data_IF_473078907228
#
_entry.id   IF_473078907228
#
_cell.length_a   1.000
_cell.length_b   1.000
_cell.length_c   1.000
_cell.angle_alpha   90.00
_cell.angle_beta   90.00
_cell.angle_gamma   90.00
#
_symmetry.space_group_name_H-M   'P 1'
#
loop_
_entity.id
_entity.type
_entity.pdbx_description
1 polymer ?
#
# COMPACT_ATOMS: atom_id res chain seq x y z
N UNK A 1 1.19 8.32 14.30
CA UNK A 1 1.41 8.06 12.86
C UNK A 1 2.37 9.08 12.05
N UNK A 2 3.10 7.87 11.51
CA UNK A 2 4.22 8.62 10.65
C UNK A 2 3.94 8.99 9.26
N UNK A 3 3.29 8.12 8.97
CA UNK A 3 2.65 8.83 7.62
C UNK A 3 1.21 7.90 7.31
N UNK A 4 0.37 8.26 5.95
CA UNK A 4 -0.63 7.94 5.77
C UNK A 4 -0.46 7.17 4.10
N UNK A 5 -1.03 6.33 3.99
CA UNK A 5 -1.11 5.65 3.06
C UNK A 5 -2.28 5.81 1.97
N UNK A 6 -2.56 6.37 0.97
CA UNK A 6 -3.97 5.93 -0.04
C UNK A 6 -3.57 4.93 -1.00
N UNK A 7 -4.96 4.12 -0.76
CA UNK A 7 -4.76 2.74 -1.64
C UNK A 7 -5.89 3.17 -2.11
N UNK A 8 -5.83 1.91 -2.91
CA UNK A 8 -7.07 1.50 -3.88
C UNK A 8 -6.97 0.36 -4.48
N UNK A 9 -7.98 -0.61 -4.84
CA UNK A 9 -8.05 -1.22 -5.57
C UNK A 9 -8.11 -1.15 -7.00
N UNK A 10 -7.22 -2.32 -7.85
CA UNK A 10 -6.98 -1.83 -8.92
C UNK A 10 -8.11 -2.36 -9.88
N UNK A 11 -8.70 -1.91 -10.61
CA UNK A 11 -9.90 -2.29 -11.33
C UNK A 11 -11.30 -1.92 -10.95
N UNK A 12 -11.34 -1.16 -9.76
CA UNK A 12 -12.11 0.05 -9.07
C UNK A 12 -11.60 1.52 -10.04
N UNK A 13 -12.94 2.00 -10.82
CA UNK A 13 -13.45 2.48 -11.61
C UNK A 13 -13.84 4.90 -10.40
N UNK A 14 -13.93 4.28 -9.77
CA UNK A 14 -14.09 5.22 -8.83
C UNK A 14 -13.27 5.88 -7.39
N UNK A 15 -12.32 6.85 -7.39
CA UNK A 15 -11.44 7.30 -6.33
C UNK A 15 -12.20 7.41 -5.09
N UNK A 16 -13.10 7.00 -5.28
CA UNK A 16 -14.24 7.33 -3.94
C UNK A 16 -14.06 6.10 -3.03
N UNK A 17 -14.01 4.96 -3.79
CA UNK A 17 -13.40 3.15 -3.23
C UNK A 17 -12.16 3.39 -2.34
N UNK A 18 -11.42 4.67 -2.97
CA UNK A 18 -10.04 4.53 -1.93
C UNK A 18 -10.18 4.56 -0.60
N UNK A 19 -8.77 4.18 0.17
CA UNK A 19 -8.92 4.12 1.69
C UNK A 19 -7.81 4.04 2.03
N UNK A 20 -7.75 4.62 3.34
CA UNK A 20 -6.19 5.43 4.05
C UNK A 20 -6.00 4.03 4.73
N UNK A 21 -4.85 3.69 4.63
CA UNK A 21 -3.41 2.80 5.60
C UNK A 21 -3.11 3.65 6.78
N UNK A 22 -3.53 3.87 8.06
CA UNK A 22 -2.13 4.72 8.77
C UNK A 22 -0.83 3.71 8.82
N UNK A 23 0.51 4.06 8.73
CA UNK A 23 1.65 3.51 9.42
C UNK A 23 2.46 4.60 10.25
N UNK A 24 2.14 3.86 11.45
CA UNK A 24 2.32 4.26 13.17
C UNK A 24 4.14 4.27 13.50
N UNK A 25 4.55 4.88 14.03
CA UNK A 25 6.05 4.95 14.82
C UNK A 25 6.30 3.46 15.18
N UNK A 26 5.12 2.60 15.64
CA UNK A 26 5.15 1.45 16.07
C UNK A 26 4.20 0.61 15.30
N UNK A 27 4.07 -0.11 14.51
CA UNK A 27 3.26 -0.99 14.03
C UNK A 27 3.30 -2.69 14.62
N UNK A 28 2.35 -3.39 14.51
CA UNK A 28 1.34 -4.59 15.04
C UNK A 28 1.65 -5.33 14.10
N UNK A 29 2.07 -6.52 13.57
CA UNK A 29 2.44 -7.09 13.13
C UNK A 29 2.35 -8.64 13.17
N UNK A 30 0.80 -9.00 13.22
CA UNK A 30 0.54 -10.74 13.99
C UNK A 30 1.42 -10.95 15.25
N UNK A 31 0.93 -9.69 16.02
CA UNK A 31 1.56 -9.97 17.39
C UNK A 31 2.77 -9.43 17.61
N UNK A 32 3.57 -9.08 16.82
CA UNK A 32 4.96 -8.10 16.61
C UNK A 32 4.84 -7.04 15.97
N UNK A 33 5.70 -6.11 17.40
CA UNK A 33 6.20 -4.65 17.38
C UNK A 33 7.04 -4.38 16.31
N UNK A 34 6.91 -4.14 15.62
CA UNK A 34 7.53 -3.34 14.05
C UNK A 34 7.76 -2.03 14.56
N UNK A 35 9.23 -1.34 14.27
CA UNK A 35 9.30 0.01 14.14
C UNK A 35 9.21 0.56 12.81
N UNK A 36 8.66 1.92 12.39
CA UNK A 36 8.35 2.61 11.76
C UNK A 36 9.39 2.52 10.60
N UNK A 37 11.10 2.42 11.14
CA UNK A 37 12.29 2.90 10.24
C UNK A 37 12.81 1.22 9.76
N UNK A 38 11.87 0.07 10.54
CA UNK A 38 12.57 -1.48 9.95
C UNK A 38 11.21 -1.94 9.35
N UNK A 39 10.17 -1.47 9.24
CA UNK A 39 8.93 -1.59 8.21
C UNK A 39 9.29 -2.24 6.95
N UNK A 40 9.01 -3.22 6.47
CA UNK A 40 9.16 -3.82 5.17
C UNK A 40 7.86 -3.89 4.37
N UNK A 41 8.14 -3.66 3.01
CA UNK A 41 6.55 -3.80 2.39
C UNK A 41 5.64 -4.90 2.21
N UNK A 42 6.31 -6.10 3.00
CA UNK A 42 5.46 -7.39 3.23
C UNK A 42 4.82 -6.89 4.98
N UNK A 43 5.39 -6.24 5.51
CA UNK A 43 4.46 -5.95 6.82
C UNK A 43 3.46 -5.02 6.35
N UNK A 44 3.63 -3.92 5.04
CA UNK A 44 2.57 -3.34 4.73
C UNK A 44 1.31 -3.81 3.94
N UNK A 45 2.01 -5.20 3.67
CA UNK A 45 0.39 -6.10 2.84
C UNK A 45 0.05 -6.42 4.02
N UNK A 46 0.29 -6.70 5.30
CA UNK A 46 -0.39 -7.25 6.48
C UNK A 46 -0.90 -6.31 6.46
N UNK A 47 -0.78 -5.22 7.04
CA UNK A 47 -1.90 -3.69 7.34
C UNK A 47 -2.64 -3.44 6.89
N UNK A 48 -2.24 -3.80 5.22
CA UNK A 48 -3.71 -3.22 3.93
C UNK A 48 -4.49 -4.50 4.56
N UNK A 49 -3.85 -6.12 4.56
CA UNK A 49 -4.58 -6.85 4.32
C UNK A 49 -5.43 -7.29 5.59
N UNK A 50 -5.11 -6.55 6.93
CA UNK A 50 -5.36 -6.99 8.10
C UNK A 50 -7.28 -5.61 8.07
N UNK A 51 -7.04 -4.29 7.70
CA UNK A 51 -7.77 -3.08 7.43
C UNK A 51 -8.83 -3.65 6.76
N UNK A 52 -9.02 -4.12 5.54
CA UNK A 52 -9.83 -4.48 4.59
C UNK A 52 -9.88 -6.28 4.51
N UNK A 53 -9.89 -7.43 5.64
CA UNK A 53 -9.76 -8.52 5.88
C UNK A 53 -11.08 -9.41 5.54
N UNK A 54 -12.40 -8.33 5.84
CA UNK A 54 -13.74 -8.73 5.57
C UNK A 54 -14.23 -8.12 4.26
N UNK A 55 -13.15 -7.76 3.31
CA UNK A 55 -13.49 -7.25 1.98
C UNK A 55 -12.64 -8.12 0.94
N UNK A 56 -11.02 -8.49 1.67
CA UNK A 56 -10.32 -8.85 0.42
C UNK A 56 -10.69 -10.32 -0.19
N UNK A 57 -11.15 -10.99 0.67
CA UNK A 57 -11.25 -12.41 0.62
C UNK A 57 -10.20 -13.47 0.32
N UNK A 58 -9.19 -13.19 0.60
CA UNK A 58 -7.64 -13.14 0.19
C UNK A 58 -7.54 -13.93 2.23
N UNK A 59 -6.90 -15.09 1.78
CA UNK A 59 -6.49 -15.80 2.93
C UNK A 59 -4.96 -15.88 3.26
N UNK A 60 -3.87 -15.31 2.19
CA UNK A 60 -2.71 -14.78 2.75
C UNK A 60 -2.03 -13.75 2.28
N UNK A 61 -1.95 -12.46 2.93
CA UNK A 61 -1.42 -11.31 3.20
C UNK A 61 -0.56 -11.20 1.88
N UNK A 62 0.66 -12.59 2.08
CA UNK A 62 2.06 -12.33 0.89
C UNK A 62 1.37 -12.64 -0.64
N UNK A 63 0.32 -12.80 -0.81
CA UNK A 63 -0.37 -12.79 -2.16
C UNK A 63 -0.53 -11.58 -2.54
N UNK A 64 -0.97 -10.37 -2.01
CA UNK A 64 -1.11 -8.93 -2.15
C UNK A 64 0.18 -8.35 -2.95
N UNK A 65 -0.46 -7.91 -4.35
CA UNK A 65 0.32 -7.44 -5.58
C UNK A 65 0.72 -6.08 -5.07
N UNK A 66 1.66 -5.16 -4.44
CA UNK A 66 1.22 -3.51 -4.31
C UNK A 66 2.31 -2.83 -5.25
N UNK A 67 1.22 -1.91 -5.90
CA UNK A 67 2.13 -1.19 -6.99
C UNK A 67 1.82 0.62 -6.03
N UNK A 68 3.16 1.56 -6.31
CA UNK A 68 3.27 2.66 -5.97
C UNK A 68 2.98 3.65 -7.54
N UNK A 69 1.87 4.45 -7.40
CA UNK A 69 1.54 4.97 -8.56
C UNK A 69 1.95 6.57 -7.95
N UNK A 70 2.22 7.23 -8.94
CA UNK A 70 2.18 8.90 -8.40
C UNK A 70 0.48 9.09 -8.41
N UNK A 71 -0.07 10.72 -8.12
CA UNK A 71 -1.50 10.84 -7.75
C UNK A 71 -2.11 11.55 -9.05
N UNK A 72 -2.69 11.27 -9.42
CA UNK A 72 -3.57 11.77 -11.20
C UNK A 72 -4.78 11.54 -11.53
N UNK A 73 -5.15 12.26 -12.51
CA UNK A 73 -6.54 11.74 -13.26
C UNK A 73 -6.74 10.61 -13.50
N UNK A 74 -5.40 10.23 -14.19
CA UNK A 74 -5.19 8.63 -15.11
C UNK A 74 -5.52 7.50 -14.27
N UNK A 75 -5.42 7.29 -12.85
CA UNK A 75 -5.53 6.45 -11.75
C UNK A 75 -7.37 5.65 -12.71
N UNK A 76 -7.84 6.72 -13.02
CA UNK A 76 -9.65 6.22 -13.19
C UNK A 76 -9.43 5.13 -14.55
N UNK A 77 -8.24 5.34 -15.19
CA UNK A 77 -8.24 4.77 -16.47
C UNK A 77 -7.81 3.19 -16.15
N UNK A 78 -6.79 3.40 -14.49
CA UNK A 78 -6.11 1.96 -14.56
C UNK A 78 -6.72 1.01 -13.98
N UNK A 79 -7.15 -0.02 -14.60
CA UNK A 79 -8.10 -1.04 -14.64
C UNK A 79 -7.59 -2.64 -14.30
N UNK A 80 -6.00 -2.45 -15.35
CA UNK A 80 -5.75 -3.99 -15.22
C UNK A 80 -4.18 -3.82 -14.89
N UNK A 81 -3.61 -4.98 -14.85
CA UNK A 81 -2.07 -4.74 -14.03
C UNK A 81 -1.06 -4.97 -15.36
N UNK A 82 -1.58 -5.03 -16.90
CA UNK A 82 -0.84 -3.77 -18.04
C UNK A 82 -0.94 -2.56 -17.87
N UNK A 83 -2.12 -2.07 -17.67
CA UNK A 83 -2.07 -0.86 -17.70
C UNK A 83 -0.63 -0.01 -16.58
N UNK A 84 -0.72 -0.37 -15.41
CA UNK A 84 -0.42 0.05 -14.25
C UNK A 84 1.01 -0.30 -14.40
N UNK A 85 1.45 -1.41 -15.21
CA UNK A 85 2.84 -1.94 -15.45
C UNK A 85 4.33 -0.46 -15.71
N UNK A 86 3.60 0.43 -16.86
CA UNK A 86 3.93 1.32 -17.06
C UNK A 86 3.96 2.31 -16.57
N UNK A 87 3.12 3.31 -15.81
CA UNK A 87 2.60 3.50 -14.94
C UNK A 87 3.16 3.83 -13.63
N UNK A 88 3.57 3.21 -12.81
CA UNK A 88 3.87 2.80 -11.43
C UNK A 88 4.91 1.41 -11.13
N UNK A 89 5.53 1.48 -10.13
CA UNK A 89 6.30 0.99 -9.48
C UNK A 89 6.24 -0.34 -8.77
N UNK A 90 6.25 -1.65 -8.94
CA UNK A 90 5.86 -2.90 -8.47
C UNK A 90 6.59 -2.78 -6.85
N UNK A 91 6.07 -2.77 -5.50
CA UNK A 91 6.56 -2.79 -4.50
C UNK A 91 7.34 -4.11 -3.96
N UNK A 92 8.61 -4.54 -3.31
CA UNK A 92 9.07 -5.65 -3.29
C UNK A 92 9.23 -5.74 -1.92
N UNK A 93 8.67 -6.91 -1.42
CA UNK A 93 8.30 -7.43 0.02
C UNK A 93 9.28 -7.21 0.70
N UNK A 94 10.41 -7.91 0.80
CA UNK A 94 11.96 -7.45 1.18
C UNK A 94 12.68 -6.14 2.03
N UNK A 95 12.04 -5.57 0.71
CA UNK A 95 12.72 -3.59 0.91
C UNK A 95 11.84 -3.13 1.95
N UNK A 96 12.22 -2.09 2.84
CA UNK A 96 11.74 -1.07 3.85
C UNK A 96 11.32 -0.25 2.91
N UNK A 97 9.93 0.28 3.75
CA UNK A 97 9.25 0.63 3.47
C UNK A 97 9.62 2.38 3.10
N UNK A 98 10.89 2.60 3.79
CA UNK A 98 11.42 4.02 3.70
C UNK A 98 12.21 4.14 2.81
N UNK A 99 12.27 3.18 1.44
CA UNK A 99 12.90 3.28 0.45
C UNK A 99 12.09 3.85 -0.54
N UNK A 100 10.63 3.49 -0.99
CA UNK A 100 9.71 3.93 -1.34
C UNK A 100 8.64 5.26 -0.93
N UNK A 101 8.81 5.47 0.37
CA UNK A 101 7.73 6.31 0.93
C UNK A 101 9.24 7.20 2.01
N UNK A 102 10.09 7.96 1.36
CA UNK A 102 11.00 8.81 2.53
C UNK A 102 10.52 9.75 3.54
N UNK A 103 9.06 9.82 3.52
CA UNK A 103 8.78 10.64 5.08
C UNK A 103 7.61 11.74 4.11
N UNK A 104 7.06 12.32 5.48
CA UNK A 104 5.12 12.95 4.88
C UNK A 104 5.84 13.69 3.34
N UNK A 105 6.64 14.42 2.80
CA UNK A 105 6.26 15.26 1.59
C UNK A 105 6.15 14.47 0.81
N UNK A 106 6.27 13.04 0.56
CA UNK A 106 6.87 12.32 -0.70
C UNK A 106 5.29 11.31 -1.12
N UNK A 107 4.72 11.29 0.40
CA UNK A 107 3.33 10.65 0.28
C UNK A 107 2.12 11.48 -0.59
N UNK A 108 2.23 12.88 -0.62
CA UNK A 108 1.03 13.83 -1.15
C UNK A 108 1.65 14.37 -2.49
N UNK A 109 2.78 13.98 -3.12
CA UNK A 109 3.20 13.95 -4.40
C UNK A 109 3.00 13.06 -5.36
#
# INVERSE_FOLDING_TARGET
MKISLNCIFLGTTDLSDSFTVPVCDKNDINGNVIDFDDLKIGDLKFLIWNKKKGMLKIDDPDTLILWKVALGDYLKDIITEEQIKNKGEVLVPIELLSNYFSNKNAANK
#
